data_IF_122908068616
#
_entry.id   IF_122908068616
#
_cell.length_a   1.000
_cell.length_b   1.000
_cell.length_c   1.000
_cell.angle_alpha   90.00
_cell.angle_beta   90.00
_cell.angle_gamma   90.00
#
_symmetry.space_group_name_H-M   'P 1'
#
loop_
_entity.id
_entity.type
_entity.pdbx_description
1 polymer ?
#
# COMPACT_ATOMS: atom_id res chain seq x y z
N UNK A 1 -8.96 -0.26 12.34
CA UNK A 1 -10.32 -0.93 11.50
C UNK A 1 -10.38 -1.95 10.75
N UNK A 2 -10.52 -3.11 10.79
CA UNK A 2 -10.65 -3.95 9.58
C UNK A 2 -11.40 -4.45 7.93
N UNK A 3 -10.23 -3.95 7.02
CA UNK A 3 -11.40 -4.36 5.96
C UNK A 3 -11.08 -5.43 5.33
N UNK A 4 -11.51 -5.72 4.06
CA UNK A 4 -11.19 -6.61 2.78
C UNK A 4 -10.59 -5.74 2.11
N UNK A 5 -10.05 -6.13 0.81
CA UNK A 5 -9.38 -5.80 0.02
C UNK A 5 -10.42 -4.68 -1.36
N UNK A 6 -11.40 -4.99 -1.21
CA UNK A 6 -12.08 -4.39 -2.23
C UNK A 6 -12.52 -3.12 -1.38
N UNK A 7 -13.07 -3.19 -0.06
CA UNK A 7 -12.94 -1.62 1.29
C UNK A 7 -11.72 -0.96 1.01
N UNK A 8 -10.16 -1.59 1.09
CA UNK A 8 -9.22 -1.22 1.25
C UNK A 8 -8.95 -0.27 -0.29
N UNK A 9 -9.69 -0.98 -1.44
CA UNK A 9 -9.34 -0.53 -2.35
C UNK A 9 -10.20 0.73 -2.83
N UNK A 10 -11.35 0.72 -1.81
CA UNK A 10 -12.57 1.85 -2.32
C UNK A 10 -11.88 3.11 -1.14
N UNK A 11 -11.37 2.61 -0.09
CA UNK A 11 -10.72 3.65 0.76
C UNK A 11 -9.51 4.44 0.52
N UNK A 12 -8.50 4.31 -0.50
CA UNK A 12 -7.93 4.66 -1.16
C UNK A 12 -7.94 5.44 -2.59
N UNK A 13 -9.20 4.92 -3.19
CA UNK A 13 -9.51 5.26 -4.41
C UNK A 13 -8.72 4.33 -5.49
N UNK A 14 -8.24 3.53 -4.96
CA UNK A 14 -7.23 2.69 -6.03
C UNK A 14 -7.95 1.68 -6.45
N UNK A 15 -7.47 1.35 -7.90
CA UNK A 15 -7.61 -0.44 -8.32
C UNK A 15 -7.31 -1.91 -6.92
N UNK A 16 -8.19 -2.96 -7.10
CA UNK A 16 -8.04 -4.09 -6.33
C UNK A 16 -6.28 -4.13 -7.01
N UNK A 17 -5.84 -4.55 -7.94
CA UNK A 17 -4.61 -4.48 -8.61
C UNK A 17 -3.86 -3.95 -8.25
N UNK A 18 -3.67 -2.67 -7.61
CA UNK A 18 -3.11 -1.87 -7.03
C UNK A 18 -2.60 -2.60 -5.66
N UNK A 19 -3.98 -2.77 -4.64
CA UNK A 19 -3.60 -2.92 -3.55
C UNK A 19 -3.07 -4.43 -3.41
N UNK A 20 -3.24 -5.40 -4.80
CA UNK A 20 -2.60 -6.63 -4.84
C UNK A 20 -1.12 -6.26 -4.60
N UNK A 21 -0.38 -5.10 -5.85
CA UNK A 21 0.94 -4.87 -5.72
C UNK A 21 1.63 -4.62 -4.30
N UNK A 22 0.43 -3.96 -3.67
CA UNK A 22 1.03 -3.29 -2.07
C UNK A 22 1.45 -4.40 -1.42
N UNK A 23 0.53 -5.25 -1.54
CA UNK A 23 0.22 -6.78 -1.01
C UNK A 23 1.79 -7.74 -0.60
N UNK A 24 2.19 -7.54 -2.27
CA UNK A 24 3.49 -8.36 -2.97
C UNK A 24 4.82 -7.24 -2.35
N UNK A 25 4.35 -5.75 -2.48
CA UNK A 25 5.33 -5.21 -1.88
C UNK A 25 5.87 -5.12 -0.37
N UNK A 26 5.05 -5.82 0.51
CA UNK A 26 5.57 -5.78 1.93
C UNK A 26 4.09 -5.02 2.90
N UNK A 27 3.37 -4.75 2.10
CA UNK A 27 2.16 -3.98 2.67
C UNK A 27 1.20 -4.96 3.99
N UNK A 28 0.54 -4.65 5.07
CA UNK A 28 0.60 -5.15 6.33
C UNK A 28 -0.09 -6.13 6.00
N UNK A 29 -0.23 -7.01 6.68
CA UNK A 29 -1.45 -7.94 6.32
C UNK A 29 -2.12 -8.54 7.71
N UNK A 30 -3.49 -8.08 7.99
CA UNK A 30 -3.99 -8.78 9.31
C UNK A 30 -4.55 -10.28 9.50
N UNK A 31 -4.50 -11.06 8.36
CA UNK A 31 -4.90 -12.45 8.67
C UNK A 31 -5.05 -12.50 6.76
N UNK A 32 -3.90 -13.52 6.39
CA UNK A 32 -3.98 -13.64 5.09
C UNK A 32 -4.01 -15.20 4.48
N UNK A 33 -4.93 -15.63 3.67
CA UNK A 33 -4.92 -16.08 2.52
C UNK A 33 -4.53 -17.57 2.71
N UNK A 34 -5.12 -18.58 2.99
CA UNK A 34 -5.59 -19.74 2.67
C UNK A 34 -6.26 -20.16 1.57
N UNK A 35 -6.33 -21.24 1.57
CA UNK A 35 -6.90 -21.19 -0.03
C UNK A 35 -8.88 -21.72 0.53
N UNK A 36 -9.39 -20.63 0.25
CA UNK A 36 -10.69 -20.02 0.49
C UNK A 36 -10.87 -19.22 1.73
N UNK A 37 -9.96 -18.35 1.77
CA UNK A 37 -10.29 -17.63 3.01
C UNK A 37 -9.60 -15.89 2.68
N UNK A 38 -10.97 -15.16 2.77
CA UNK A 38 -10.62 -13.80 2.18
C UNK A 38 -9.39 -12.87 3.03
N UNK A 39 -8.68 -12.22 2.60
CA UNK A 39 -8.06 -11.45 3.25
C UNK A 39 -8.02 -9.95 3.71
N UNK A 40 -7.87 -10.15 5.16
CA UNK A 40 -8.04 -8.94 5.73
C UNK A 40 -7.04 -8.04 6.25
N UNK A 41 -7.11 -6.71 6.08
CA UNK A 41 -6.08 -5.52 6.56
C UNK A 41 -6.46 -5.19 7.82
N UNK A 42 -5.62 -4.09 8.41
CA UNK A 42 -6.34 -3.65 9.44
C UNK A 42 -5.79 -2.14 8.57
N UNK A 43 -6.59 -1.21 8.01
CA UNK A 43 -6.61 -0.09 7.43
C UNK A 43 -5.73 0.77 7.68
N UNK A 44 -5.34 1.04 9.81
CA UNK A 44 -4.28 2.19 10.29
C UNK A 44 -3.09 1.13 9.89
N UNK A 45 -2.80 0.29 10.45
CA UNK A 45 -1.76 -0.41 9.80
C UNK A 45 -1.25 -0.05 8.35
N UNK A 46 -2.28 -0.51 7.21
CA UNK A 46 -2.14 0.32 5.93
C UNK A 46 -1.75 1.27 5.28
N UNK A 47 -2.27 2.30 5.94
CA UNK A 47 -1.91 3.78 6.42
C UNK A 47 -1.13 4.37 6.42
N UNK A 48 -0.43 3.39 7.80
CA UNK A 48 1.05 4.01 7.97
C UNK A 48 1.93 3.66 6.78
N UNK A 49 1.77 2.16 6.64
CA UNK A 49 2.84 1.67 5.50
C UNK A 49 2.88 2.49 4.60
N UNK A 50 1.76 3.05 4.13
CA UNK A 50 1.38 3.82 2.63
C UNK A 50 2.15 5.32 3.08
N UNK A 51 2.21 6.07 4.33
CA UNK A 51 2.72 7.51 4.48
C UNK A 51 3.99 6.96 4.54
N UNK A 52 4.70 6.44 5.01
CA UNK A 52 6.15 5.96 4.91
C UNK A 52 6.69 5.41 3.47
N UNK A 53 5.96 5.13 2.28
CA UNK A 53 6.39 4.51 1.37
C UNK A 53 6.35 5.98 0.18
N UNK A 54 5.03 6.31 0.58
CA UNK A 54 4.89 7.41 -0.47
C UNK A 54 5.47 8.71 -0.09
N UNK A 55 6.61 8.72 1.07
CA UNK A 55 7.84 9.65 1.40
C UNK A 55 8.72 9.47 0.89
N UNK A 56 9.26 7.80 0.67
CA UNK A 56 10.11 7.15 -0.56
C UNK A 56 10.29 7.78 -2.07
N UNK A 57 9.00 7.45 -2.19
CA UNK A 57 8.37 7.47 -4.03
C UNK A 57 8.88 9.40 -4.05
N UNK A 58 8.53 10.00 -3.07
CA UNK A 58 8.62 11.84 -3.67
C UNK A 58 10.41 12.11 -3.04
N UNK A 59 10.61 11.21 -2.10
CA UNK A 59 12.34 11.39 -1.36
C UNK A 59 12.78 11.08 -3.06
N UNK A 60 12.75 10.01 -3.49
CA UNK A 60 13.28 9.72 -5.10
C UNK A 60 13.43 10.21 -5.79
N UNK A 61 11.52 10.86 -6.14
CA UNK A 61 11.38 11.89 -7.21
C UNK A 61 12.71 13.58 -6.88
N UNK A 62 12.45 13.77 -6.07
CA UNK A 62 13.23 15.27 -5.41
C UNK A 62 14.83 14.85 -5.65
N UNK A 63 15.47 13.22 -5.63
CA UNK A 63 16.82 12.72 -5.62
C UNK A 63 17.29 13.37 -7.20
N UNK A 64 16.00 12.86 -7.87
CA UNK A 64 16.11 12.67 -9.58
C UNK A 64 16.33 14.20 -9.98
N UNK A 65 15.58 15.16 -9.51
CA UNK A 65 15.41 16.66 -9.81
C UNK A 65 16.56 17.00 -9.59
N UNK A 66 16.85 16.88 -8.18
CA UNK A 66 18.41 17.83 -7.85
C UNK A 66 19.53 17.22 -8.96
N UNK A 67 19.66 15.85 -9.18
CA UNK A 67 20.67 15.38 -9.80
C UNK A 67 20.69 15.97 -11.30
N UNK A 68 19.71 16.10 -11.99
CA UNK A 68 19.19 17.04 -13.18
C UNK A 68 19.76 18.66 -13.16
N UNK A 69 20.10 19.13 -11.78
CA UNK A 69 19.96 20.59 -11.90
C UNK A 69 21.81 20.47 -11.56
N UNK A 70 22.80 19.39 -11.44
CA UNK A 70 24.47 19.79 -11.29
C UNK A 70 24.50 19.25 -12.92
#
# INVERSE_FOLDING_TARGET
MEVNKKQLADIFGASIRTIQNWQEQGMPVLRGGGKGNEVLYDSAAVIRWYAERDAEIENEKLRREVEELR
#
